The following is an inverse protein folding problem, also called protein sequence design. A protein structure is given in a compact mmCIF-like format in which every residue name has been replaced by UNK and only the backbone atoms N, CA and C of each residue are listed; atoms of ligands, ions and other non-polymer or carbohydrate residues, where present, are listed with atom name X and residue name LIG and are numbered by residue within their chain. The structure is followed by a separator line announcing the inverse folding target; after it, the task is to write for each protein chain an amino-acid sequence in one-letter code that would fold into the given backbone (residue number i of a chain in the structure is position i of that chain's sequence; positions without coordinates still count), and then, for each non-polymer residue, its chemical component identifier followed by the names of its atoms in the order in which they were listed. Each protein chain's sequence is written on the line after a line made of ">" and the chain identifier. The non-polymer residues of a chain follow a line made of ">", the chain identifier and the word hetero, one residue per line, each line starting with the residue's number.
data_IF_230625217396
#
_entry.id   IF_230625217396
#
_cell.length_a   1.000
_cell.length_b   1.000
_cell.length_c   1.000
_cell.angle_alpha   90.00
_cell.angle_beta   90.00
_cell.angle_gamma   90.00
#
_symmetry.space_group_name_H-M   'P 1'
#
loop_
_entity.id
_entity.type
_entity.pdbx_description
1 polymer ?
#
# COMPACT_ATOMS: atom_id res chain seq x y z
N UNK A 1 -26.10 2.25 6.70
CA UNK A 1 -25.86 1.63 7.33
C UNK A 1 -25.65 2.49 8.46
N UNK A 2 -26.19 2.01 9.82
CA UNK A 2 -25.60 3.21 11.08
C UNK A 2 -24.32 3.04 11.42
N UNK A 3 -23.69 3.75 11.32
CA UNK A 3 -22.22 3.94 11.53
C UNK A 3 -22.05 3.67 12.93
N UNK A 4 -21.02 3.20 13.36
CA UNK A 4 -20.41 2.96 15.01
C UNK A 4 -20.43 4.10 15.70
N UNK A 5 -20.39 4.57 16.56
CA UNK A 5 -20.60 5.40 18.19
C UNK A 5 -19.18 5.44 18.76
N UNK A 6 -18.84 6.48 19.58
CA UNK A 6 -17.62 6.51 20.27
C UNK A 6 -17.82 5.23 20.84
N UNK A 7 -18.84 4.87 21.73
CA UNK A 7 -18.95 4.21 22.48
C UNK A 7 -19.19 2.33 22.06
N UNK A 8 -19.28 2.31 20.78
CA UNK A 8 -19.28 1.04 19.72
C UNK A 8 -18.33 0.86 19.16
N UNK A 9 -17.73 1.72 19.07
CA UNK A 9 -16.36 1.58 17.66
C UNK A 9 -15.48 0.28 18.00
N UNK A 10 -15.12 0.60 19.06
CA UNK A 10 -13.98 -0.86 19.53
C UNK A 10 -14.61 -2.17 19.67
N UNK A 11 -16.05 -2.92 19.48
CA UNK A 11 -16.41 -3.64 19.52
C UNK A 11 -17.05 -3.95 18.03
N UNK A 12 -17.67 -2.71 17.76
CA UNK A 12 -18.08 -3.21 16.25
C UNK A 12 -16.60 -3.69 15.50
N UNK A 13 -15.53 -2.94 15.63
CA UNK A 13 -14.17 -3.18 14.78
C UNK A 13 -13.91 -4.31 15.07
N UNK A 14 -13.57 -5.05 16.68
CA UNK A 14 -13.28 -6.10 16.74
C UNK A 14 -14.31 -7.04 16.15
N UNK A 15 -15.67 -6.58 16.16
CA UNK A 15 -16.64 -8.20 16.06
C UNK A 15 -16.22 -8.45 14.16
N UNK A 16 -16.20 -7.15 13.46
CA UNK A 16 -16.03 -7.10 11.91
C UNK A 16 -14.94 -7.30 11.38
N UNK A 17 -13.66 -7.12 11.98
CA UNK A 17 -12.49 -7.61 11.99
C UNK A 17 -12.32 -9.18 11.97
N UNK A 18 -12.91 -9.52 13.41
CA UNK A 18 -12.34 -11.31 13.56
C UNK A 18 -13.36 -11.61 12.45
N UNK A 19 -14.74 -11.20 11.52
CA UNK A 19 -15.43 -11.89 10.91
C UNK A 19 -14.66 -11.99 9.51
N UNK A 20 -14.08 -10.61 9.10
CA UNK A 20 -13.48 -10.77 7.83
C UNK A 20 -12.15 -11.46 8.15
N UNK A 21 -11.52 -11.69 9.39
CA UNK A 21 -10.56 -12.64 9.69
C UNK A 21 -10.68 -14.22 9.11
N UNK A 22 -11.58 -14.41 9.40
CA UNK A 22 -12.63 -15.80 9.29
C UNK A 22 -12.91 -16.10 7.94
N UNK A 23 -13.26 -15.38 7.29
CA UNK A 23 -13.37 -15.05 5.94
C UNK A 23 -13.31 -14.01 5.13
N UNK A 24 -12.28 -13.72 4.37
CA UNK A 24 -12.13 -12.64 3.74
C UNK A 24 -12.83 -12.04 2.43
N UNK A 25 -13.89 -12.84 2.51
CA UNK A 25 -14.93 -12.55 1.55
C UNK A 25 -15.95 -11.60 2.11
N UNK A 26 -16.11 -11.90 3.56
CA UNK A 26 -16.90 -11.09 4.33
C UNK A 26 -16.95 -9.64 4.58
N UNK A 27 -18.34 -8.77 4.23
CA UNK A 27 -18.32 -7.88 3.65
C UNK A 27 -18.53 -6.61 4.73
N UNK A 28 -18.52 -7.05 5.94
CA UNK A 28 -18.84 -5.87 6.99
C UNK A 28 -17.87 -5.14 7.73
N UNK A 29 -16.22 -5.44 7.41
CA UNK A 29 -15.33 -5.29 7.81
C UNK A 29 -15.41 -3.81 6.25
N UNK A 30 -15.06 -2.60 6.38
CA UNK A 30 -15.67 -1.36 5.74
C UNK A 30 -14.33 -0.49 5.64
N UNK A 31 -14.03 0.79 4.91
CA UNK A 31 -13.53 1.64 5.26
C UNK A 31 -11.89 1.63 4.06
N UNK A 32 -11.07 2.49 4.57
CA UNK A 32 -10.00 2.54 3.62
C UNK A 32 -9.14 1.07 3.66
N UNK A 33 -9.00 1.03 4.95
CA UNK A 33 -8.62 -0.48 5.67
C UNK A 33 -9.00 -1.52 4.67
N UNK A 34 -10.27 -1.68 4.26
CA UNK A 34 -11.00 -2.90 3.53
C UNK A 34 -10.44 -2.51 2.02
N UNK A 35 -10.24 -1.16 1.63
CA UNK A 35 -9.91 -1.17 0.06
C UNK A 35 -8.40 -1.81 -0.03
N UNK A 36 -8.02 -1.44 0.77
CA UNK A 36 -6.37 -1.66 1.03
C UNK A 36 -6.40 -3.12 1.24
N UNK A 37 -7.34 -3.69 1.92
CA UNK A 37 -7.32 -5.96 1.94
C UNK A 37 -7.65 -6.14 0.99
N UNK A 38 -8.67 -5.43 -0.56
CA UNK A 38 -9.26 -5.86 -1.52
C UNK A 38 -8.29 -5.99 -2.38
N UNK A 39 -6.74 -5.06 -2.32
CA UNK A 39 -6.16 -4.67 -3.38
C UNK A 39 -5.10 -5.09 -3.25
N UNK A 40 -4.90 -6.06 -2.80
CA UNK A 40 -3.72 -7.09 -2.41
C UNK A 40 -3.34 -7.56 -3.78
N UNK A 41 -2.13 -7.30 -3.96
CA UNK A 41 -1.42 -7.76 -5.35
C UNK A 41 0.21 -8.66 -5.01
N UNK A 42 0.88 -8.38 -3.96
CA UNK A 42 2.19 -9.05 -3.67
C UNK A 42 2.02 -10.09 -2.57
N UNK A 43 2.81 -10.80 -2.71
CA UNK A 43 3.64 -11.66 -1.67
C UNK A 43 3.72 -10.82 -0.27
N UNK A 44 2.92 -11.29 0.86
CA UNK A 44 2.99 -10.57 2.37
C UNK A 44 2.50 -9.16 2.20
N UNK A 45 1.92 -8.37 1.42
CA UNK A 45 1.52 -7.38 1.86
C UNK A 45 -0.18 -7.17 2.15
N UNK A 46 -0.89 -8.68 2.12
CA UNK A 46 -1.51 -9.09 3.38
C UNK A 46 -1.72 -9.21 4.80
N UNK A 47 -0.44 -9.60 4.82
CA UNK A 47 -0.28 -10.08 6.13
C UNK A 47 0.39 -8.56 6.94
N UNK A 48 1.30 -7.39 6.10
CA UNK A 48 1.53 -6.47 6.89
C UNK A 48 0.53 -5.30 6.98
N UNK A 49 -1.22 -5.51 5.98
CA UNK A 49 -2.09 -5.01 6.01
C UNK A 49 -2.53 -5.32 7.11
N UNK A 50 -2.53 -6.50 7.31
CA UNK A 50 -3.84 -7.05 8.37
C UNK A 50 -2.86 -6.20 9.80
N UNK A 51 -1.60 -6.47 10.02
CA UNK A 51 -1.20 -5.82 11.03
C UNK A 51 -1.25 -4.46 11.23
N UNK A 52 -1.39 -3.70 10.09
CA UNK A 52 -1.78 -2.12 10.29
C UNK A 52 -3.07 -2.13 10.52
N UNK A 53 -3.87 -2.70 10.59
CA UNK A 53 -5.52 -2.73 11.14
C UNK A 53 -5.75 -3.40 12.62
N UNK A 54 -4.62 -4.24 13.06
CA UNK A 54 -4.46 -4.75 14.85
C UNK A 54 -3.48 -3.75 15.24
N UNK A 55 -2.81 -2.81 15.12
CA UNK A 55 -1.98 -1.87 15.76
C UNK A 55 -2.99 -0.58 15.47
N UNK A 56 -3.19 -0.17 14.56
CA UNK A 56 -4.93 0.70 14.51
C UNK A 56 -5.39 0.68 15.32
N UNK A 57 -5.91 -0.52 15.89
CA UNK A 57 -6.89 -0.98 16.62
C UNK A 57 -6.53 -0.30 18.29
N UNK A 58 -5.05 -0.99 18.20
CA UNK A 58 -4.52 -0.89 19.65
C UNK A 58 -4.24 0.69 19.84
N UNK A 59 -4.02 1.78 18.60
CA UNK A 59 -3.70 2.86 18.93
C UNK A 59 -5.30 3.64 19.10
N UNK A 60 -6.39 3.26 18.07
CA UNK A 60 -8.10 3.71 18.57
C UNK A 60 -8.20 3.69 19.94
N UNK A 61 -8.08 2.34 20.67
CA UNK A 61 -8.86 2.32 22.29
C UNK A 61 -7.65 3.57 22.66
N UNK A 62 -6.13 4.06 22.67
CA UNK A 62 -5.69 4.70 23.76
C UNK A 62 -6.32 6.23 23.51
N UNK A 63 -7.11 6.24 22.69
CA UNK A 63 -8.20 7.79 22.54
C UNK A 63 -9.32 7.58 23.53
N UNK A 64 -9.85 6.72 23.40
CA UNK A 64 -10.68 6.20 24.63
C UNK A 64 -10.46 6.40 25.86
N UNK A 65 -8.85 5.71 26.30
CA UNK A 65 -8.26 5.71 27.51
C UNK A 65 -8.26 7.42 27.67
N UNK A 66 -8.00 8.34 27.23
CA UNK A 66 -7.67 9.28 27.10
C UNK A 66 -8.45 10.31 27.52
N UNK A 67 -9.86 9.84 26.37
CA UNK A 67 -11.52 10.82 27.23
C UNK A 67 -11.50 9.86 28.37
N UNK A 68 -11.74 9.02 29.29
CA UNK A 68 -12.05 8.38 30.10
C UNK A 68 -11.11 9.00 31.35
N UNK A 69 -9.99 9.05 31.10
CA UNK A 69 -8.97 9.88 32.17
C UNK A 69 -9.42 11.59 32.34
N UNK A 70 -9.65 11.95 31.43
CA UNK A 70 -10.34 13.36 31.56
C UNK A 70 -11.42 13.36 31.77
N UNK A 71 -12.31 12.46 31.61
CA UNK A 71 -13.94 12.57 32.48
C UNK A 71 -13.79 12.51 33.79
N UNK A 72 -12.69 11.44 34.10
CA UNK A 72 -12.34 11.22 35.69
C UNK A 72 -11.63 12.55 36.18
N UNK A 73 -11.04 13.54 35.65
CA UNK A 73 -10.37 14.87 36.28
C UNK A 73 -8.96 14.04 36.69
N UNK A 74 -8.62 13.35 35.62
CA UNK A 74 -6.80 13.28 35.77
C UNK A 74 -6.21 13.54 34.52
N UNK A 75 -6.34 14.67 34.51
CA UNK A 75 -5.30 15.40 32.74
C UNK A 75 -4.19 15.28 33.02
N UNK A 76 -3.71 15.55 33.94
CA UNK A 76 -2.14 15.12 33.93
C UNK A 76 -1.81 14.00 33.52
N UNK A 77 -2.53 12.57 34.41
CA UNK A 77 -2.70 11.48 33.52
C UNK A 77 -2.82 10.87 32.41
N UNK A 78 -3.29 11.49 31.56
CA UNK A 78 -4.06 11.42 30.23
C UNK A 78 -3.12 12.34 29.26
N UNK A 79 -2.14 13.43 29.65
CA UNK A 79 -1.20 13.90 28.87
C UNK A 79 -0.12 13.25 29.12
N UNK A 80 0.29 12.78 30.29
CA UNK A 80 1.28 12.06 30.20
C UNK A 80 1.75 10.49 29.66
N UNK A 81 0.26 9.76 29.58
CA UNK A 81 -0.38 8.89 28.61
C UNK A 81 -0.13 8.69 27.24
N UNK A 82 -0.70 9.58 26.91
CA UNK A 82 -0.72 10.60 25.18
C UNK A 82 0.42 10.81 25.09
N UNK A 83 1.48 11.46 25.33
CA UNK A 83 2.77 11.79 24.89
C UNK A 83 3.58 10.57 25.11
N UNK A 84 3.43 9.53 26.34
CA UNK A 84 4.42 8.72 26.18
C UNK A 84 5.33 7.96 25.54
N UNK A 85 6.42 7.61 25.37
CA UNK A 85 7.14 6.58 24.04
C UNK A 85 7.27 5.54 25.09
N UNK A 86 6.89 5.13 26.33
CA UNK A 86 7.47 4.27 27.16
C UNK A 86 5.85 3.00 26.55
N UNK A 87 6.72 1.62 26.54
CA UNK A 87 5.97 0.63 26.43
C UNK A 87 4.97 0.50 26.83
N UNK A 88 3.57 0.15 25.71
CA UNK A 88 2.05 0.30 26.16
C UNK A 88 1.95 1.85 26.68
N UNK A 89 1.87 2.75 26.09
CA UNK A 89 1.67 4.20 26.16
C UNK A 89 1.23 4.52 24.85
N UNK A 90 0.53 5.93 24.96
CA UNK A 90 -0.03 5.86 23.20
C UNK A 90 0.70 6.47 21.62
N UNK A 91 1.90 7.15 22.38
CA UNK A 91 3.14 7.24 21.11
C UNK A 91 3.56 6.13 20.93
N UNK A 92 3.86 5.25 21.64
CA UNK A 92 4.35 4.00 21.39
C UNK A 92 3.46 3.29 20.48
N UNK A 93 2.15 2.85 20.47
CA UNK A 93 1.29 2.64 19.74
C UNK A 93 1.21 3.04 18.34
N UNK A 94 0.90 4.44 18.48
CA UNK A 94 1.23 5.06 17.32
C UNK A 94 2.39 5.19 16.18
N UNK A 95 3.69 4.63 17.04
CA UNK A 95 4.75 4.23 16.43
C UNK A 95 4.60 2.80 15.75
N UNK A 96 3.83 2.16 16.51
CA UNK A 96 4.00 0.49 15.76
C UNK A 96 2.62 0.52 15.00
N UNK A 97 1.73 1.22 14.89
CA UNK A 97 1.15 1.67 14.16
C UNK A 97 1.55 2.31 12.46
N UNK A 98 2.41 3.15 12.79
CA UNK A 98 3.14 3.71 11.54
C UNK A 98 4.49 2.70 11.12
N UNK A 99 4.66 2.42 11.96
CA UNK A 99 6.07 0.99 11.18
C UNK A 99 4.96 -0.48 10.50
N UNK A 100 3.90 -0.42 11.06
CA UNK A 100 3.02 -1.32 10.33
C UNK A 100 2.77 -0.92 8.50
N UNK A 101 2.29 0.24 8.59
CA UNK A 101 1.58 1.06 7.81
C UNK A 101 3.17 1.07 6.34
N UNK A 102 4.14 1.25 7.17
CA UNK A 102 5.32 1.70 6.48
C UNK A 102 5.65 0.44 5.76
N UNK A 103 5.49 -0.97 6.65
CA UNK A 103 5.84 -2.20 5.50
C UNK A 103 5.13 -2.07 5.03
N UNK A 104 3.34 -2.26 4.39
CA UNK A 104 2.95 -2.09 3.37
C UNK A 104 3.01 -1.47 2.42
N UNK A 105 3.55 0.07 2.48
CA UNK A 105 3.95 0.59 1.83
C UNK A 105 5.55 0.53 0.89
N UNK A 106 6.20 -0.20 2.09
CA UNK A 106 7.13 -0.70 1.52
C UNK A 106 7.48 -1.79 0.02
N UNK A 107 6.46 -2.75 0.73
CA UNK A 107 6.21 -4.32 -0.40
C UNK A 107 5.85 -3.24 -1.75
N UNK A 108 4.90 -2.57 -1.13
CA UNK A 108 4.70 -1.95 -2.67
C UNK A 108 5.39 -1.30 -3.90
N UNK A 109 6.16 -0.49 -2.74
CA UNK A 109 7.64 0.51 -3.32
C UNK A 109 8.60 -0.67 -3.97
N UNK A 110 8.91 -1.33 -3.46
CA UNK A 110 10.06 -2.68 -3.65
C UNK A 110 9.54 -3.10 -4.84
N UNK A 111 8.42 -3.44 -5.55
CA UNK A 111 7.74 -4.19 -6.72
C UNK A 111 7.47 -2.85 -7.68
N UNK A 112 7.05 -2.04 -7.39
CA UNK A 112 7.41 -0.65 -8.16
C UNK A 112 8.12 -0.74 -9.10
N UNK A 113 9.28 -0.28 -7.92
CA UNK A 113 11.05 0.41 -8.32
C UNK A 113 11.55 -1.62 -9.60
N UNK A 114 11.32 -2.41 -9.25
CA UNK A 114 11.30 -3.51 -9.81
C UNK A 114 10.97 -3.43 -11.56
N UNK A 115 9.56 -3.13 -11.25
CA UNK A 115 8.95 -3.08 -12.37
C UNK A 115 9.47 -2.04 -13.17
N UNK A 116 9.61 -1.34 -13.02
CA UNK A 116 10.05 0.09 -13.43
C UNK A 116 11.62 -0.26 -14.41
N UNK A 117 12.68 -0.59 -13.62
CA UNK A 117 13.85 -1.56 -13.82
C UNK A 117 13.65 -2.48 -15.48
N UNK A 118 13.07 -3.66 -14.65
CA UNK A 118 12.88 -4.68 -15.42
C UNK A 118 11.95 -3.84 -16.81
N UNK A 119 11.57 -3.01 -16.95
CA UNK A 119 10.59 -2.33 -18.19
C UNK A 119 11.70 -1.61 -19.03
N UNK A 120 12.58 -1.16 -18.20
CA UNK A 120 13.92 0.03 -18.83
C UNK A 120 14.78 -0.89 -19.55
N UNK A 121 15.07 -1.98 -18.74
CA UNK A 121 15.84 -3.31 -19.16
C UNK A 121 15.33 -4.20 -20.32
N UNK A 122 13.97 -3.90 -20.84
CA UNK A 122 13.93 -4.68 -21.84
C UNK A 122 13.66 -3.90 -22.88
N UNK A 123 13.02 -2.44 -22.51
CA UNK A 123 13.08 -1.05 -23.72
C UNK A 123 14.93 -0.89 -24.36
N UNK A 124 15.68 -1.08 -22.74
CA UNK A 124 17.07 -1.05 -23.82
C UNK A 124 17.57 -1.81 -24.58
N UNK A 125 17.10 -3.61 -24.25
CA UNK A 125 17.59 -4.60 -25.27
C UNK A 125 16.89 -4.61 -26.41
N UNK A 126 15.52 -4.09 -26.47
CA UNK A 126 15.35 -3.93 -27.99
C UNK A 126 15.42 -2.39 -29.33
N UNK A 127 16.15 -1.64 -28.33
CA UNK A 127 16.50 -0.65 -28.89
C UNK A 127 17.08 -0.93 -30.65
N UNK A 128 18.73 -1.23 -29.95
CA UNK A 128 19.29 -2.28 -30.97
C UNK A 128 19.10 -2.89 -32.37
N UNK A 129 17.88 -3.92 -31.86
CA UNK A 129 17.31 -4.75 -32.70
C UNK A 129 16.33 -3.59 -33.52
N UNK A 130 15.63 -2.82 -32.77
CA UNK A 130 14.70 -1.98 -33.90
C UNK A 130 15.55 -0.55 -34.43
N UNK A 131 16.74 -0.74 -34.09
CA UNK A 131 17.41 0.24 -35.28
C UNK A 131 18.20 -0.19 -36.02
N UNK A 132 18.91 -1.33 -35.90
CA UNK A 132 19.39 -2.44 -36.88
C UNK A 132 18.21 -2.98 -37.60
N UNK A 133 16.72 -3.26 -37.79
CA UNK A 133 15.29 -3.32 -38.38
C UNK A 133 15.10 -2.25 -39.29
N UNK A 134 15.48 -0.94 -38.79
CA UNK A 134 14.99 0.54 -39.52
C UNK A 134 15.94 -0.15 -41.01
N UNK A 135 17.43 0.34 -39.88
CA UNK A 135 18.79 0.81 -41.11
C UNK A 135 18.63 -0.55 -42.35
N UNK A 136 18.03 -1.66 -41.83
CA UNK A 136 18.37 -2.49 -43.04
C UNK A 136 16.67 -2.30 -43.84
N UNK A 137 15.59 -1.87 -43.51
CA UNK A 137 14.71 -1.47 -44.21
C UNK A 137 14.85 -0.46 -44.96
N UNK A 138 15.78 0.72 -44.79
CA UNK A 138 16.33 1.90 -45.40
C UNK A 138 17.40 1.17 -46.48
N UNK A 139 17.94 0.00 -46.33
CA UNK A 139 18.95 -0.35 -47.30
C UNK A 139 18.63 -1.32 -48.48
N UNK A 140 17.45 -1.78 -47.81
CA UNK A 140 16.37 -2.87 -49.02
C UNK A 140 15.73 -2.16 -49.80
N UNK A 141 15.25 -0.77 -49.13
CA UNK A 141 14.64 0.54 -49.92
C UNK A 141 15.77 0.91 -50.98
N UNK A 142 16.92 1.65 -50.55
CA UNK A 142 17.62 2.08 -51.45
C UNK A 142 18.11 0.85 -52.58
N UNK A 143 18.82 -0.11 -52.24
CA UNK A 143 18.60 -1.37 -53.31
C UNK A 143 17.15 -1.91 -54.16
N UNK A 144 16.61 -1.89 -53.52
CA UNK A 144 15.31 -2.07 -54.46
C UNK A 144 15.24 -1.06 -55.61
N UNK A 145 15.33 0.12 -55.08
CA UNK A 145 14.64 1.14 -55.97
C UNK A 145 16.21 1.72 -56.97
N UNK A 146 17.18 0.99 -56.99
CA UNK A 146 18.37 1.51 -57.44
C UNK A 146 18.51 1.02 -59.10
N UNK A 147 18.38 -0.59 -59.16
CA UNK A 147 17.81 -0.63 -60.91
C UNK A 147 16.84 0.33 -61.78
N UNK A 148 15.51 0.40 -60.65
CA UNK A 148 14.69 1.71 -61.50
C UNK A 148 15.15 3.22 -61.67
N UNK A 149 15.69 3.55 -60.74
CA UNK A 149 16.48 4.54 -61.13
C UNK A 149 17.89 4.49 -62.14
N UNK A 150 18.39 3.58 -62.24
CA UNK A 150 19.15 3.49 -63.52
C UNK A 150 18.57 3.55 -64.73
N UNK A 151 17.64 2.87 -64.98
CA UNK A 151 16.44 3.09 -66.28
C UNK A 151 16.24 4.63 -66.77
N UNK A 152 16.43 5.56 -65.89
CA UNK A 152 15.76 6.95 -65.89
C UNK A 152 17.05 8.28 -65.92
N UNK A 153 18.09 7.72 -65.94
CA UNK A 153 19.54 8.09 -66.00
C UNK A 153 20.38 7.80 -67.72
#
# INVERSE_FOLDING_TARGET
>A
MRGATLATYDDELATTWQAYRSDHEDLRFTGEFRRELDNITFPGERAAAEEAVETYAVYQRDDRKIRALVAQGKEREAVAFGISWQPGMSNAHFGAWLAALDKVTDINRQHFTASVQAGRSAVGRLLPWALGALLAAVALTVFGLRPRYAEFR
#
